data_IF_868195599280
#
_entry.id   IF_868195599280
#
_cell.length_a   1.000
_cell.length_b   1.000
_cell.length_c   1.000
_cell.angle_alpha   90.00
_cell.angle_beta   90.00
_cell.angle_gamma   90.00
#
_symmetry.space_group_name_H-M   'P 1'
#
loop_
_entity.id
_entity.type
_entity.pdbx_description
1 polymer ?
#
# COMPACT_ATOMS: atom_id res chain seq x y z
N UNK A 1 2.55 62.70 -7.03
CA UNK A 1 1.89 62.11 -6.58
C UNK A 1 2.27 60.69 -5.98
N UNK A 2 3.02 60.34 -4.82
CA UNK A 2 3.61 59.94 -4.47
C UNK A 2 2.65 58.77 -3.00
N UNK A 3 2.08 57.54 -3.58
CA UNK A 3 1.20 56.80 -2.43
C UNK A 3 2.39 56.43 -1.59
N UNK A 4 2.25 57.10 -0.47
CA UNK A 4 2.94 56.31 0.52
C UNK A 4 2.11 55.94 1.41
N UNK A 5 1.75 54.01 1.28
CA UNK A 5 1.56 53.27 2.15
C UNK A 5 1.79 53.15 3.10
N UNK A 6 0.70 53.88 4.41
CA UNK A 6 1.75 54.06 5.69
C UNK A 6 1.11 52.78 6.37
N UNK A 7 2.02 51.77 6.30
CA UNK A 7 1.96 50.44 7.13
C UNK A 7 1.44 50.34 8.78
N UNK A 8 1.70 51.80 9.07
CA UNK A 8 2.08 51.54 10.62
C UNK A 8 0.54 51.64 11.39
N UNK A 9 -0.47 51.39 10.86
CA UNK A 9 -2.14 51.20 11.61
C UNK A 9 -2.30 50.21 11.28
N UNK A 10 -2.07 49.00 10.40
CA UNK A 10 -1.93 47.44 10.83
C UNK A 10 -1.31 46.96 12.18
N UNK A 11 -2.01 47.32 12.90
CA UNK A 11 -1.94 46.82 14.23
C UNK A 11 -2.16 44.68 13.54
N UNK A 12 -0.79 44.64 13.61
CA UNK A 12 -0.72 42.81 12.45
C UNK A 12 -0.72 41.99 14.03
N UNK A 13 -1.98 41.92 14.23
CA UNK A 13 -2.36 41.08 15.49
C UNK A 13 -1.41 39.84 15.45
N UNK A 14 -1.37 39.22 16.37
CA UNK A 14 0.26 38.37 16.48
C UNK A 14 -0.59 36.97 15.68
N UNK A 15 -1.96 36.87 15.47
CA UNK A 15 -2.62 35.65 14.95
C UNK A 15 -2.91 35.64 13.31
N UNK A 16 -2.20 36.86 12.76
CA UNK A 16 -2.44 37.27 11.40
C UNK A 16 -1.65 36.39 10.52
N UNK A 17 0.28 36.00 11.09
CA UNK A 17 0.93 35.33 10.29
C UNK A 17 0.52 33.78 10.88
N UNK A 18 0.03 33.67 11.83
CA UNK A 18 -0.42 31.60 11.60
C UNK A 18 -1.79 31.49 10.83
N UNK A 19 -2.43 32.80 10.42
CA UNK A 19 -3.83 32.29 9.41
C UNK A 19 -2.98 32.40 8.61
N UNK A 20 -2.37 33.10 7.76
CA UNK A 20 -1.37 33.05 6.81
C UNK A 20 -0.74 31.82 6.74
N UNK A 21 0.18 31.43 7.44
CA UNK A 21 0.52 30.19 7.47
C UNK A 21 -0.48 28.63 7.59
N UNK A 22 -1.52 29.09 8.00
CA UNK A 22 -2.29 28.18 7.96
C UNK A 22 -2.72 27.53 6.47
N UNK A 23 -3.29 28.88 5.78
CA UNK A 23 -3.36 29.01 4.70
C UNK A 23 -2.67 28.50 3.50
N UNK A 24 -1.69 29.07 3.74
CA UNK A 24 -0.62 28.54 2.83
C UNK A 24 -0.15 27.00 2.94
N UNK A 25 0.23 26.50 3.97
CA UNK A 25 0.04 25.19 4.61
C UNK A 25 -1.21 24.38 3.59
N UNK A 26 -2.78 24.47 3.98
CA UNK A 26 -3.67 24.23 3.48
C UNK A 26 -3.51 24.28 1.56
N UNK A 27 -3.03 25.33 1.25
CA UNK A 27 -3.44 25.47 -0.11
C UNK A 27 -2.18 24.23 -0.50
N UNK A 28 -0.81 24.29 0.05
CA UNK A 28 0.61 23.72 -0.20
C UNK A 28 -0.21 21.85 -0.28
N UNK A 29 -0.82 21.64 0.99
CA UNK A 29 -1.18 20.07 1.05
C UNK A 29 -2.02 19.87 -0.41
N UNK A 30 -3.04 20.95 -0.14
CA UNK A 30 -4.06 20.70 -1.39
C UNK A 30 -3.86 20.26 -2.87
N UNK A 31 -2.35 21.50 -3.31
CA UNK A 31 -1.53 21.16 -4.28
C UNK A 31 -0.80 20.06 -4.37
N UNK A 32 -0.41 19.38 -3.41
CA UNK A 32 0.46 18.04 -3.51
C UNK A 32 -0.95 16.52 -3.66
N UNK A 33 -1.77 17.00 -3.19
CA UNK A 33 -2.86 16.25 -3.36
C UNK A 33 -3.64 16.42 -4.19
N UNK A 34 -3.89 17.04 -5.19
CA UNK A 34 -4.67 17.44 -6.70
C UNK A 34 -3.93 16.58 -7.95
N UNK A 35 -4.76 16.13 -8.13
CA UNK A 35 -3.82 15.11 -8.87
C UNK A 35 -3.43 16.29 -10.39
N UNK A 36 -2.59 15.63 -11.66
CA UNK A 36 -1.98 16.50 -12.78
C UNK A 36 -2.78 17.51 -13.38
N UNK A 37 -4.02 17.59 -13.21
CA UNK A 37 -5.10 18.00 -14.49
C UNK A 37 -5.56 19.31 -13.76
N UNK A 38 -4.93 19.66 -12.05
CA UNK A 38 -5.54 20.58 -11.74
C UNK A 38 -6.81 20.94 -11.26
N UNK A 39 -7.46 20.02 -11.84
CA UNK A 39 -9.33 19.92 -11.29
C UNK A 39 -9.17 19.01 -9.78
N UNK A 40 -10.30 20.44 -8.93
CA UNK A 40 -10.80 20.19 -7.63
C UNK A 40 -11.14 18.29 -7.98
N UNK A 41 -10.94 17.59 -7.42
CA UNK A 41 -11.70 16.17 -6.88
C UNK A 41 -12.86 16.60 -6.31
N UNK A 42 -14.37 16.08 -6.68
CA UNK A 42 -15.31 15.73 -5.82
C UNK A 42 -15.21 14.58 -4.86
N UNK A 43 -15.84 14.84 -3.33
CA UNK A 43 -15.20 13.81 -2.36
C UNK A 43 -15.59 12.34 -3.18
N UNK A 44 -16.65 12.14 -4.08
CA UNK A 44 -16.61 10.68 -4.37
C UNK A 44 -15.44 10.55 -5.23
N UNK A 45 -14.87 11.15 -6.29
CA UNK A 45 -13.88 10.75 -6.75
C UNK A 45 -12.48 10.84 -6.43
N UNK A 46 -12.28 11.59 -4.87
CA UNK A 46 -11.15 11.36 -4.06
C UNK A 46 -11.34 9.77 -3.35
N UNK A 47 -12.20 9.43 -3.57
CA UNK A 47 -12.60 7.83 -2.53
C UNK A 47 -12.12 6.97 -3.93
N UNK A 48 -12.86 6.95 -5.42
CA UNK A 48 -12.03 6.51 -5.86
C UNK A 48 -10.65 6.36 -6.67
N UNK A 49 -9.79 7.26 -6.33
CA UNK A 49 -8.74 7.39 -6.46
C UNK A 49 -7.50 6.73 -4.98
N UNK A 50 -8.52 7.22 -4.14
CA UNK A 50 -7.71 6.45 -2.71
C UNK A 50 -7.83 4.74 -3.02
N UNK A 51 -9.07 4.29 -3.34
CA UNK A 51 -9.33 3.02 -3.47
C UNK A 51 -8.47 2.41 -4.50
N UNK A 52 -7.94 2.98 -5.64
CA UNK A 52 -7.32 2.19 -6.81
C UNK A 52 -6.16 2.66 -6.32
N UNK A 53 -5.36 3.88 -5.63
CA UNK A 53 -4.14 3.32 -5.20
C UNK A 53 -3.95 2.72 -4.22
N UNK A 54 -4.99 2.50 -3.01
CA UNK A 54 -5.39 1.32 -2.17
C UNK A 54 -4.74 -0.73 -2.52
N UNK A 55 -5.78 -0.41 -3.83
CA UNK A 55 -5.21 -1.49 -4.84
C UNK A 55 -3.88 -2.30 -5.24
N UNK A 56 -3.39 -0.70 -6.35
CA UNK A 56 -2.20 -0.78 -7.01
C UNK A 56 -1.26 -1.23 -5.38
N UNK A 57 -0.98 -0.64 -4.42
CA UNK A 57 -0.42 -1.01 -2.99
C UNK A 57 -0.35 -2.81 -2.68
N UNK A 58 -1.47 -2.75 -2.46
CA UNK A 58 -1.36 -4.55 -1.93
C UNK A 58 -1.44 -5.27 -3.26
N UNK A 59 -1.54 -4.90 -4.28
CA UNK A 59 -1.08 -5.81 -5.56
C UNK A 59 0.48 -5.87 -5.49
N UNK A 60 0.57 -5.15 -5.31
CA UNK A 60 2.39 -5.07 -5.53
C UNK A 60 2.45 -5.58 -4.16
N UNK A 61 2.33 -5.84 -3.10
CA UNK A 61 2.38 -6.58 -1.80
C UNK A 61 2.57 -8.27 -2.39
N UNK A 62 1.41 -8.47 -2.95
CA UNK A 62 1.51 -9.64 -3.10
C UNK A 62 2.09 -10.33 -3.73
N UNK A 63 2.28 -9.43 -4.78
CA UNK A 63 3.69 -9.81 -6.21
C UNK A 63 4.84 -10.52 -5.28
N UNK A 64 5.48 -9.12 -4.34
CA UNK A 64 6.77 -9.56 -3.62
C UNK A 64 6.61 -10.57 -2.89
N UNK A 65 5.58 -10.65 -2.33
CA UNK A 65 4.85 -11.81 -1.21
C UNK A 65 5.22 -13.26 -1.72
N UNK A 66 4.70 -13.58 -3.11
CA UNK A 66 4.75 -14.35 -4.14
C UNK A 66 6.26 -14.87 -4.30
N UNK A 67 6.83 -13.58 -4.97
CA UNK A 67 8.47 -13.64 -4.96
C UNK A 67 9.23 -14.28 -3.62
N UNK A 68 8.79 -14.34 -2.80
CA UNK A 68 9.15 -14.17 -1.26
C UNK A 68 9.14 -16.18 -0.99
N UNK A 69 7.94 -15.78 -1.50
CA UNK A 69 7.48 -17.31 -0.87
C UNK A 69 8.39 -18.79 -2.11
N UNK A 70 8.36 -17.78 -3.49
CA UNK A 70 9.41 -19.06 -4.36
C UNK A 70 10.78 -18.67 -4.12
N UNK A 71 11.32 -18.27 -3.50
CA UNK A 71 12.88 -17.83 -2.50
C UNK A 71 12.48 -19.06 -1.38
N UNK A 72 11.83 -19.03 -0.58
CA UNK A 72 11.57 -20.11 0.66
C UNK A 72 11.86 -21.54 -0.35
N UNK A 73 11.15 -21.81 -1.02
CA UNK A 73 11.64 -23.18 -1.56
C UNK A 73 12.71 -23.67 -1.74
N UNK A 74 13.79 -22.79 -1.89
CA UNK A 74 15.16 -23.33 -1.71
C UNK A 74 16.12 -22.74 -0.64
N UNK A 75 14.81 -22.21 0.40
CA UNK A 75 15.49 -21.86 1.74
C UNK A 75 15.51 -23.52 2.66
N UNK A 76 16.75 -23.74 3.45
CA UNK A 76 17.03 -25.05 4.38
C UNK A 76 16.57 -24.67 5.96
N UNK A 77 16.24 -23.88 6.11
CA UNK A 77 15.50 -23.28 7.48
C UNK A 77 13.94 -23.34 8.22
N UNK A 78 13.50 -24.47 8.41
CA UNK A 78 12.13 -24.30 8.29
C UNK A 78 11.46 -23.98 9.17
N UNK A 79 11.95 -23.71 10.08
CA UNK A 79 11.09 -22.59 11.39
C UNK A 79 11.19 -21.10 10.97
N UNK A 80 12.47 -20.77 10.76
CA UNK A 80 12.58 -19.22 9.77
C UNK A 80 11.06 -19.55 8.75
N UNK A 81 11.56 -20.04 7.85
CA UNK A 81 10.39 -20.00 7.03
C UNK A 81 9.02 -19.97 7.37
N UNK A 82 8.52 -20.33 8.53
CA UNK A 82 7.36 -20.96 8.78
C UNK A 82 6.88 -19.09 9.41
N UNK A 83 7.82 -18.86 10.23
CA UNK A 83 7.66 -17.87 10.78
C UNK A 83 7.79 -16.83 9.95
N UNK A 84 8.29 -16.07 8.69
CA UNK A 84 8.07 -15.31 7.76
C UNK A 84 7.17 -15.12 7.17
N UNK A 85 6.37 -16.81 6.39
CA UNK A 85 5.28 -17.19 6.29
C UNK A 85 3.99 -16.81 6.93
N UNK A 86 3.89 -16.93 8.18
CA UNK A 86 3.23 -16.22 9.45
C UNK A 86 2.50 -15.17 9.22
N UNK A 87 3.99 -14.39 9.36
CA UNK A 87 3.95 -12.89 9.29
C UNK A 87 3.27 -12.40 7.68
N UNK A 88 3.54 -12.71 6.77
CA UNK A 88 3.10 -12.58 5.33
C UNK A 88 1.73 -12.40 5.68
N UNK A 89 1.03 -14.05 5.95
CA UNK A 89 -0.34 -14.29 6.23
C UNK A 89 -1.06 -13.31 6.94
N UNK A 90 -0.49 -13.20 8.20
CA UNK A 90 -1.31 -12.07 8.87
C UNK A 90 -1.06 -10.66 8.52
N UNK A 91 -0.35 -10.36 7.61
CA UNK A 91 -0.50 -8.63 6.65
C UNK A 91 -1.38 -8.88 5.52
N UNK A 92 -1.74 -10.31 4.71
CA UNK A 92 -2.38 -10.15 3.74
C UNK A 92 -4.16 -10.61 4.74
N UNK A 93 -3.84 -10.65 5.58
CA UNK A 93 -5.40 -11.12 6.51
C UNK A 93 -6.10 -9.31 6.36
N UNK A 94 -5.15 -8.29 6.70
CA UNK A 94 -5.14 -7.17 7.41
C UNK A 94 -5.14 -6.05 5.66
N UNK A 95 -5.21 -6.74 4.57
CA UNK A 95 -5.86 -6.19 3.45
C UNK A 95 -7.00 -6.14 3.49
N UNK A 96 -7.59 -5.17 2.82
CA UNK A 96 -9.08 -3.96 2.49
C UNK A 96 -10.12 -4.81 1.46
N UNK A 97 -8.93 -4.78 0.18
CA UNK A 97 -9.48 -4.17 -1.23
C UNK A 97 -10.31 -5.49 -1.29
N UNK A 98 -11.16 -5.24 -1.93
CA UNK A 98 -12.20 -6.44 -2.09
C UNK A 98 -11.91 -6.99 -3.90
N UNK A 99 -11.14 -6.69 -4.90
CA UNK A 99 -11.36 -6.63 -5.95
C UNK A 99 -9.94 -7.81 -5.56
N UNK A 100 -8.83 -8.17 -4.73
CA UNK A 100 -8.12 -8.82 -4.41
C UNK A 100 -8.40 -10.06 -3.57
N UNK A 101 -9.72 -10.12 -3.20
CA UNK A 101 -10.24 -11.23 -2.09
C UNK A 101 -9.54 -12.65 -2.67
N UNK A 102 -9.56 -13.33 -4.26
CA UNK A 102 -8.89 -13.89 -4.98
C UNK A 102 -7.54 -14.52 -4.39
N UNK A 103 -7.14 -13.31 -5.10
CA UNK A 103 -5.32 -13.56 -4.83
C UNK A 103 -4.96 -13.57 -3.54
N UNK A 104 -6.03 -13.20 -2.38
CA UNK A 104 -5.48 -13.00 -0.92
C UNK A 104 -5.99 -15.15 -0.88
N UNK A 105 -6.27 -15.30 -1.40
CA UNK A 105 -6.99 -17.18 -1.32
C UNK A 105 -6.15 -17.44 -2.01
N UNK A 106 -5.48 -17.24 -2.98
CA UNK A 106 -4.57 -18.16 -3.31
C UNK A 106 -3.16 -18.22 -3.18
N UNK A 107 -2.81 -17.13 -2.49
CA UNK A 107 -1.44 -16.75 -1.69
C UNK A 107 -1.49 -17.72 -0.42
N UNK A 108 -2.91 -17.80 0.00
CA UNK A 108 -2.86 -18.08 1.37
C UNK A 108 -2.67 -19.94 1.57
N UNK A 109 -3.21 -20.77 0.27
CA UNK A 109 -3.27 -21.89 -0.46
C UNK A 109 -1.42 -21.71 -1.24
N UNK A 110 -0.96 -21.35 -1.35
CA UNK A 110 0.36 -21.18 -1.82
C UNK A 110 1.45 -21.58 -0.70
N UNK A 111 1.34 -20.00 0.69
CA UNK A 111 1.65 -20.20 1.81
C UNK A 111 1.80 -21.25 2.53
N UNK A 112 0.50 -22.65 2.38
CA UNK A 112 0.34 -23.09 3.30
C UNK A 112 1.06 -24.32 2.24
N UNK A 113 1.06 -24.59 1.39
CA UNK A 113 1.67 -25.45 0.49
C UNK A 113 3.81 -25.82 0.68
N UNK A 114 3.93 -24.31 0.34
CA UNK A 114 5.60 -24.40 1.26
C UNK A 114 5.90 -24.45 2.32
N UNK A 115 5.00 -24.45 3.73
CA UNK A 115 5.18 -24.74 4.98
C UNK A 115 4.73 -26.70 5.01
N UNK A 116 3.97 -26.63 4.10
CA UNK A 116 3.74 -28.52 3.78
C UNK A 116 4.75 -29.23 3.29
N UNK A 117 5.74 -28.66 2.42
CA UNK A 117 6.92 -28.71 1.55
C UNK A 117 8.25 -28.62 3.12
N UNK A 118 8.09 -27.82 3.83
CA UNK A 118 9.07 -27.18 4.55
C UNK A 118 9.25 -28.28 5.86
N UNK A 119 8.08 -29.07 6.18
CA UNK A 119 7.67 -29.94 7.14
C UNK A 119 7.89 -31.34 6.58
N UNK A 120 8.58 -31.35 5.57
CA UNK A 120 8.35 -32.76 4.69
C UNK A 120 7.32 -33.41 4.71
N UNK A 121 5.74 -32.61 4.88
CA UNK A 121 4.79 -33.59 4.36
C UNK A 121 4.02 -33.39 2.75
N UNK A 122 4.48 -32.57 2.02
CA UNK A 122 4.43 -32.25 0.71
C UNK A 122 5.79 -32.33 -0.07
N UNK A 123 5.49 -32.80 -1.39
CA UNK A 123 6.36 -32.55 -2.50
C UNK A 123 6.81 -31.11 -2.34
N UNK A 124 8.25 -31.12 -2.89
CA UNK A 124 8.63 -29.72 -3.61
C UNK A 124 7.68 -29.54 -5.16
N UNK A 125 7.44 -30.06 -6.31
CA UNK A 125 6.62 -29.83 -7.11
C UNK A 125 5.02 -29.56 -6.81
N UNK A 126 4.61 -29.81 -5.92
CA UNK A 126 3.51 -29.75 -5.14
C UNK A 126 3.59 -28.02 -4.68
N UNK A 127 4.68 -27.84 -3.68
CA UNK A 127 4.53 -26.50 -3.12
C UNK A 127 5.13 -25.04 -4.55
N UNK A 128 5.92 -25.98 -5.51
CA UNK A 128 6.21 -25.27 -6.81
C UNK A 128 4.58 -24.49 -7.86
N UNK A 129 4.26 -25.86 -7.85
CA UNK A 129 2.39 -25.72 -8.41
C UNK A 129 1.77 -24.57 -8.11
N UNK A 130 1.69 -24.56 -6.49
CA UNK A 130 0.63 -23.76 -5.84
C UNK A 130 1.51 -22.40 -5.92
N UNK A 131 2.89 -22.27 -5.51
CA UNK A 131 3.30 -20.73 -5.86
C UNK A 131 3.08 -20.53 -7.37
N UNK A 132 3.23 -21.18 -8.75
CA UNK A 132 2.96 -20.78 -9.41
C UNK A 132 1.80 -20.14 -10.25
N UNK A 133 0.29 -21.28 -9.45
CA UNK A 133 -1.15 -20.81 -9.72
C UNK A 133 -1.27 -19.53 -8.56
N UNK A 134 -1.16 -19.66 -7.70
CA UNK A 134 -0.28 -17.88 -7.06
C UNK A 134 0.37 -16.67 -8.05
N UNK A 135 1.55 -17.18 -8.14
CA UNK A 135 2.11 -15.62 -9.82
C UNK A 135 0.99 -15.23 -10.81
N UNK A 136 0.50 -16.57 -11.39
CA UNK A 136 -0.62 -16.38 -11.95
C UNK A 136 -1.45 -15.81 -12.02
N UNK A 137 -1.85 -15.98 -10.90
CA UNK A 137 -3.67 -15.19 -10.22
C UNK A 137 -3.18 -13.09 -10.05
N UNK A 138 -1.73 -12.90 -9.57
CA UNK A 138 -1.45 -11.94 -9.32
C UNK A 138 -0.54 -11.19 -10.66
N UNK A 139 -0.53 -11.97 -11.73
CA UNK A 139 -0.15 -11.16 -12.82
C UNK A 139 -1.19 -10.26 -13.66
#
# INVERSE_FOLDING_TARGET
>A
MEIELDLSELQLDWWLPIVLGALLFFGFVGYWVTPDDGRILTPQEWQVVQAERQYQRELTQLREYGCQLAQFLSTQDPVRVQLQVQRMMDKVSQMTSPALASQRRAFVNAANAVIAYQQGQASRDEAIAAVQEFLDAVK
#
